data_IF_576308229362
#
_entry.id   IF_576308229362
#
_cell.length_a   1.000
_cell.length_b   1.000
_cell.length_c   1.000
_cell.angle_alpha   90.00
_cell.angle_beta   90.00
_cell.angle_gamma   90.00
#
_symmetry.space_group_name_H-M   'P 1'
#
loop_
_entity.id
_entity.type
_entity.pdbx_description
1 polymer ?
#
# COMPACT_ATOMS: atom_id res chain seq x y z
N UNK A 1 14.22 27.11 -35.50
CA UNK A 1 13.00 26.38 -35.52
C UNK A 1 12.67 25.57 -34.35
N UNK A 2 11.69 25.79 -33.29
CA UNK A 2 11.35 25.44 -32.43
C UNK A 2 10.05 24.65 -32.83
N UNK A 3 10.55 23.02 -32.45
CA UNK A 3 9.61 22.21 -32.97
C UNK A 3 8.19 21.97 -31.70
N UNK A 4 7.32 22.80 -32.32
CA UNK A 4 5.93 22.81 -30.85
C UNK A 4 5.05 21.61 -31.37
N UNK A 5 5.52 20.51 -31.46
CA UNK A 5 4.34 19.62 -31.93
C UNK A 5 3.47 19.70 -30.67
N UNK A 6 2.03 19.85 -31.30
CA UNK A 6 0.68 19.65 -30.04
C UNK A 6 0.44 18.81 -29.52
N UNK A 7 0.25 18.82 -27.83
CA UNK A 7 0.01 17.94 -27.17
C UNK A 7 -0.60 17.01 -27.48
N UNK A 8 -1.82 17.10 -28.31
CA UNK A 8 -2.97 16.04 -28.40
C UNK A 8 -2.11 15.43 -29.74
N UNK A 9 -1.64 15.74 -30.67
CA UNK A 9 -0.33 14.75 -31.29
C UNK A 9 0.22 14.10 -31.13
N UNK A 10 1.51 14.16 -29.85
CA UNK A 10 1.90 13.50 -28.65
C UNK A 10 0.83 12.56 -27.96
N UNK A 11 -0.28 12.68 -27.48
CA UNK A 11 -1.32 11.91 -27.30
C UNK A 11 -1.53 10.66 -28.04
N UNK A 12 -1.93 11.30 -28.97
CA UNK A 12 -2.19 10.34 -30.52
C UNK A 12 -1.12 9.22 -30.81
N UNK A 13 0.06 9.48 -30.70
CA UNK A 13 1.42 8.79 -30.85
C UNK A 13 1.46 7.75 -30.01
N UNK A 14 1.00 7.90 -28.73
CA UNK A 14 1.05 7.03 -27.74
C UNK A 14 0.40 5.71 -28.21
N UNK A 15 1.38 4.72 -28.38
CA UNK A 15 0.31 3.00 -28.73
C UNK A 15 -1.04 2.73 -27.69
N UNK A 16 -1.67 1.94 -28.59
CA UNK A 16 -3.03 2.08 -28.15
C UNK A 16 -2.67 0.64 -26.86
N UNK A 17 -3.47 0.73 -25.65
CA UNK A 17 -2.72 0.23 -24.23
C UNK A 17 -1.35 0.79 -23.84
N UNK A 18 -1.50 1.95 -24.11
CA UNK A 18 0.11 2.07 -22.87
C UNK A 18 -0.43 2.20 -21.34
N UNK A 19 -1.97 2.85 -21.77
CA UNK A 19 -2.21 2.43 -19.69
C UNK A 19 -2.22 1.34 -19.30
N UNK A 20 -1.95 0.04 -19.96
CA UNK A 20 -2.30 -1.32 -20.03
C UNK A 20 -0.69 -1.88 -19.97
N UNK A 21 0.25 -1.02 -20.06
CA UNK A 21 1.64 -1.19 -20.38
C UNK A 21 2.69 -0.47 -19.49
N UNK A 22 2.41 0.66 -18.63
CA UNK A 22 2.75 1.37 -17.65
C UNK A 22 3.55 0.06 -16.28
N UNK A 23 4.61 0.18 -16.54
CA UNK A 23 5.09 -1.22 -15.49
C UNK A 23 4.17 -1.18 -14.26
N UNK A 24 3.55 -2.12 -14.49
CA UNK A 24 2.84 -2.59 -13.64
C UNK A 24 3.23 -3.19 -12.03
N UNK A 25 4.36 -3.06 -12.24
CA UNK A 25 4.92 -2.68 -10.99
C UNK A 25 6.31 -3.56 -10.92
N UNK A 26 7.18 -3.24 -12.15
CA UNK A 26 8.61 -3.27 -12.61
C UNK A 26 9.30 -2.86 -10.93
N UNK A 27 10.45 -3.64 -10.57
CA UNK A 27 11.50 -3.37 -10.01
C UNK A 27 11.99 -2.46 -10.21
N UNK A 28 12.28 -1.17 -9.43
CA UNK A 28 13.15 -0.03 -10.13
C UNK A 28 14.65 -0.88 -9.81
N UNK A 29 15.75 0.51 -10.26
CA UNK A 29 17.11 -0.30 -10.48
C UNK A 29 17.81 -1.12 -9.47
N UNK A 30 16.85 -0.87 -8.34
CA UNK A 30 17.35 -1.82 -6.81
C UNK A 30 16.67 -3.38 -6.97
N UNK A 31 15.82 -3.59 -7.80
CA UNK A 31 15.36 -4.84 -8.05
C UNK A 31 14.39 -5.02 -6.54
N UNK A 32 13.73 -3.64 -6.22
CA UNK A 32 13.10 -3.37 -5.28
C UNK A 32 11.68 -3.20 -5.91
N UNK A 33 10.34 -3.88 -5.52
CA UNK A 33 9.11 -3.81 -6.04
C UNK A 33 8.57 -3.09 -4.63
N UNK A 34 7.37 -1.65 -4.80
CA UNK A 34 6.56 -1.62 -3.93
C UNK A 34 5.28 -2.07 -4.34
N UNK A 35 4.74 -2.91 -3.50
CA UNK A 35 3.54 -3.91 -3.10
C UNK A 35 2.50 -2.89 -3.15
N UNK A 36 1.34 -3.25 -4.22
CA UNK A 36 -0.20 -2.61 -4.26
C UNK A 36 -0.74 -3.64 -3.77
N UNK A 37 -1.55 -4.54 -3.04
CA UNK A 37 -2.38 -5.26 -3.16
C UNK A 37 -3.67 -5.92 -3.64
N UNK A 38 -4.05 -4.41 -4.40
CA UNK A 38 -5.28 -4.23 -4.52
C UNK A 38 -4.64 -4.85 -6.06
N UNK A 39 -3.78 -5.07 -7.25
CA UNK A 39 -3.13 -5.11 -8.03
C UNK A 39 -2.37 -6.23 -7.91
N UNK A 40 -2.19 -6.95 -7.02
CA UNK A 40 -1.21 -8.15 -6.72
C UNK A 40 -1.73 -9.36 -7.32
N UNK A 41 -1.36 -9.85 -8.25
CA UNK A 41 -1.96 -11.13 -9.17
C UNK A 41 -1.60 -12.59 -8.04
N UNK A 42 -2.80 -13.13 -8.38
CA UNK A 42 -2.40 -14.78 -7.30
C UNK A 42 -1.05 -15.26 -6.99
N UNK A 43 -0.84 -15.46 -8.30
CA UNK A 43 0.44 -16.44 -8.58
C UNK A 43 1.60 -15.80 -7.75
N UNK A 44 1.86 -13.59 -7.55
CA UNK A 44 2.51 -13.32 -6.53
C UNK A 44 2.57 -13.56 -5.16
N UNK A 45 0.98 -13.23 -5.05
CA UNK A 45 0.93 -12.98 -3.85
C UNK A 45 1.45 -13.99 -2.52
N UNK A 46 1.56 -15.62 -2.53
CA UNK A 46 2.37 -16.24 -1.73
C UNK A 46 3.20 -15.63 -1.58
N UNK A 47 4.25 -15.23 -2.70
CA UNK A 47 5.76 -15.37 -1.96
C UNK A 47 5.66 -13.60 -1.61
N UNK A 48 5.06 -12.77 -1.78
CA UNK A 48 5.08 -11.78 -1.36
C UNK A 48 4.15 -11.38 0.11
N UNK A 49 3.48 -12.30 0.19
CA UNK A 49 2.55 -12.89 2.03
C UNK A 49 3.75 -13.11 2.90
N UNK A 50 4.56 -14.10 2.34
CA UNK A 50 5.65 -14.54 3.14
C UNK A 50 6.62 -14.02 3.35
N UNK A 51 7.68 -13.22 2.13
CA UNK A 51 8.50 -12.22 2.55
C UNK A 51 7.54 -10.86 3.77
N UNK A 52 6.96 -10.43 3.60
CA UNK A 52 6.18 -9.61 4.44
C UNK A 52 6.05 -9.79 5.61
N UNK A 53 5.85 -11.24 6.03
CA UNK A 53 5.47 -11.79 7.31
C UNK A 53 6.76 -12.23 8.00
N UNK A 54 7.79 -12.97 7.02
CA UNK A 54 9.28 -12.78 8.01
C UNK A 54 9.88 -12.10 8.21
N UNK A 55 9.69 -10.89 7.54
CA UNK A 55 10.01 -8.96 7.81
C UNK A 55 8.92 -8.73 9.23
N UNK A 56 8.08 -8.59 9.23
CA UNK A 56 6.86 -8.10 10.34
C UNK A 56 7.35 -9.03 11.57
N UNK A 57 7.62 -10.49 11.71
CA UNK A 57 8.18 -10.81 12.72
C UNK A 57 9.50 -10.25 12.74
N UNK A 58 10.44 -10.40 11.97
CA UNK A 58 11.88 -9.81 12.63
C UNK A 58 12.02 -8.64 13.40
N UNK A 59 10.70 -8.04 12.88
CA UNK A 59 10.45 -6.25 13.26
C UNK A 59 10.25 -6.42 14.24
N UNK A 60 8.87 -6.59 14.46
CA UNK A 60 8.30 -6.70 16.11
C UNK A 60 9.59 -7.16 16.93
N UNK A 61 10.19 -8.29 16.71
CA UNK A 61 11.22 -8.99 17.80
C UNK A 61 12.38 -7.43 17.79
N UNK A 62 12.82 -7.32 16.68
CA UNK A 62 14.08 -6.08 16.43
C UNK A 62 14.10 -5.05 17.58
N UNK A 63 12.42 -4.21 17.05
CA UNK A 63 11.90 -2.80 17.84
C UNK A 63 11.41 -3.01 19.08
N UNK A 64 11.27 -4.25 19.63
CA UNK A 64 10.11 -4.69 21.12
C UNK A 64 8.67 -3.84 20.53
N UNK A 65 8.44 -4.51 19.21
CA UNK A 65 6.76 -4.06 19.33
C UNK A 65 5.76 -4.55 19.82
N UNK A 66 5.26 -3.91 20.40
CA UNK A 66 4.28 -4.32 21.42
C UNK A 66 2.83 -4.47 20.69
N UNK A 67 2.55 -5.96 21.25
CA UNK A 67 1.26 -6.81 20.31
C UNK A 67 -0.20 -5.81 20.20
N UNK A 68 -0.33 -4.79 21.34
CA UNK A 68 -1.20 -3.80 20.84
C UNK A 68 -1.36 -2.98 19.72
N UNK A 69 0.29 -2.87 18.94
CA UNK A 69 0.23 -1.62 17.62
C UNK A 69 0.41 -2.94 16.72
N UNK A 70 1.22 -4.41 17.17
CA UNK A 70 0.57 -5.04 15.78
C UNK A 70 0.40 -6.42 16.35
N UNK A 71 -0.91 -6.88 16.33
CA UNK A 71 -1.48 -7.87 16.75
C UNK A 71 -1.30 -9.21 16.01
N UNK A 72 -1.40 -10.24 16.49
CA UNK A 72 -0.78 -12.04 15.95
C UNK A 72 -1.70 -11.84 14.44
N UNK A 73 -2.89 -11.05 14.45
CA UNK A 73 -3.84 -11.10 13.45
C UNK A 73 -3.56 -9.99 12.16
N UNK A 74 -2.68 -9.42 12.67
CA UNK A 74 -2.38 -8.20 11.33
C UNK A 74 -2.62 -8.29 10.35
N UNK A 75 -2.34 -10.11 9.77
CA UNK A 75 -2.89 -9.94 8.46
C UNK A 75 -4.27 -9.69 8.12
N UNK A 76 -5.33 -9.79 8.65
CA UNK A 76 -6.68 -9.93 8.24
C UNK A 76 -7.47 -8.24 8.77
N UNK A 77 -5.97 -7.58 8.89
CA UNK A 77 -6.48 -5.68 8.94
C UNK A 77 -5.88 -5.08 7.78
N UNK A 78 -6.57 -5.01 7.04
CA UNK A 78 -6.37 -4.31 5.57
C UNK A 78 -5.21 -2.89 5.96
N UNK A 79 -5.68 -1.95 6.38
CA UNK A 79 -4.97 -0.99 6.67
C UNK A 79 -3.55 -1.33 6.79
N UNK A 80 -3.32 -2.16 8.31
CA UNK A 80 -2.30 -2.54 8.60
C UNK A 80 -0.66 -3.29 7.61
N UNK A 81 -1.99 -4.20 6.90
CA UNK A 81 -1.02 -5.04 5.54
C UNK A 81 -0.54 -3.92 4.61
N UNK A 82 -0.78 -2.92 4.60
CA UNK A 82 -0.76 -1.56 3.61
C UNK A 82 0.19 -0.80 4.07
N UNK A 83 -0.04 -0.32 5.55
CA UNK A 83 1.64 0.57 6.42
C UNK A 83 2.40 -0.49 6.79
N UNK A 84 2.21 -1.79 6.53
CA UNK A 84 3.35 -2.66 6.75
C UNK A 84 4.01 -3.38 5.71
N UNK A 85 3.38 -3.15 4.79
CA UNK A 85 3.95 -3.07 3.14
C UNK A 85 5.11 -2.39 3.01
N UNK A 86 4.25 -0.90 3.15
CA UNK A 86 5.01 0.51 3.09
C UNK A 86 6.01 0.68 3.41
N UNK A 87 5.85 0.15 5.03
CA UNK A 87 7.37 0.26 6.08
C UNK A 87 8.09 -0.81 5.42
N UNK A 88 8.38 -2.19 4.94
CA UNK A 88 8.63 -3.05 4.45
C UNK A 88 9.58 -2.46 3.07
N UNK A 89 8.60 -2.04 2.11
CA UNK A 89 9.74 -1.37 0.69
C UNK A 89 10.59 -0.52 1.34
N UNK A 90 10.25 0.57 2.30
CA UNK A 90 11.08 1.99 2.54
C UNK A 90 12.07 1.10 3.21
N UNK A 91 11.84 0.18 4.38
CA UNK A 91 12.70 -0.41 4.85
C UNK A 91 14.20 -1.35 3.94
N UNK A 92 14.03 -2.00 2.63
CA UNK A 92 14.85 -2.48 1.50
C UNK A 92 15.54 -1.52 1.03
N UNK A 93 14.88 -0.27 0.55
CA UNK A 93 15.25 0.55 -0.31
C UNK A 93 16.35 1.55 0.67
N UNK A 94 15.94 1.79 1.82
CA UNK A 94 16.94 2.15 2.71
C UNK A 94 17.81 2.24 3.29
N UNK A 95 18.18 0.39 3.14
CA UNK A 95 19.31 -0.69 3.58
C UNK A 95 19.90 -1.43 2.21
N UNK A 96 19.61 -0.69 0.80
CA UNK A 96 20.03 -1.07 -0.28
C UNK A 96 21.77 -0.78 -0.13
N UNK A 97 22.55 -1.34 -0.82
CA UNK A 97 23.45 -0.84 -1.02
C UNK A 97 24.05 0.13 -1.85
N UNK A 98 23.49 0.81 -2.37
CA UNK A 98 23.66 2.13 -3.15
C UNK A 98 23.39 3.24 -2.51
N UNK A 99 22.64 2.71 -1.12
CA UNK A 99 22.37 4.07 -0.92
C UNK A 99 23.93 4.96 0.08
N UNK A 100 23.80 6.47 0.13
CA UNK A 100 24.91 7.03 0.38
C UNK A 100 25.30 7.17 2.38
N UNK A 101 24.56 6.08 3.20
CA UNK A 101 24.44 5.96 4.51
C UNK A 101 23.23 7.12 5.01
N UNK A 102 22.62 7.58 4.32
CA UNK A 102 21.31 7.99 4.83
C UNK A 102 19.72 8.06 4.98
N UNK A 103 19.69 6.54 4.08
CA UNK A 103 18.86 6.32 4.21
C UNK A 103 18.20 5.23 5.26
N UNK A 104 19.14 4.74 6.05
CA UNK A 104 18.42 4.07 7.32
C UNK A 104 18.30 4.95 8.30
N UNK A 105 18.90 6.33 8.43
CA UNK A 105 18.54 7.26 9.63
C UNK A 105 17.18 7.98 8.61
N UNK A 106 16.59 7.77 8.05
CA UNK A 106 15.86 8.55 7.21
C UNK A 106 14.31 7.68 7.23
N UNK A 107 14.52 6.09 7.10
CA UNK A 107 13.83 5.49 7.36
C UNK A 107 13.02 4.91 9.09
N UNK A 108 14.10 5.43 10.02
CA UNK A 108 13.65 5.61 11.37
C UNK A 108 13.04 6.72 11.79
N UNK A 109 12.99 7.69 11.16
CA UNK A 109 12.52 8.82 11.21
C UNK A 109 10.65 8.83 10.44
N UNK A 110 10.65 8.17 9.51
CA UNK A 110 9.74 7.97 8.95
C UNK A 110 8.99 6.68 10.05
N UNK A 111 9.64 5.81 11.12
CA UNK A 111 8.98 4.90 11.73
C UNK A 111 8.47 5.36 12.64
N UNK A 112 9.22 6.15 13.17
CA UNK A 112 9.03 7.24 14.21
C UNK A 112 7.59 8.22 14.38
N UNK A 113 7.43 8.79 12.98
CA UNK A 113 5.85 8.62 12.93
C UNK A 113 4.53 7.83 12.44
N UNK A 114 5.24 6.27 11.99
CA UNK A 114 3.78 5.35 11.62
C UNK A 114 3.68 5.03 12.49
N UNK A 115 4.65 4.45 13.86
CA UNK A 115 4.43 3.81 15.03
C UNK A 115 3.25 4.12 15.76
N UNK A 116 2.43 5.59 15.92
CA UNK A 116 1.16 6.12 16.21
C UNK A 116 0.20 5.67 15.48
N UNK A 117 0.50 5.57 14.68
CA UNK A 117 -0.54 4.76 13.66
C UNK A 117 -0.93 3.54 13.54
N UNK A 118 -0.21 2.77 13.70
CA UNK A 118 -0.43 1.30 13.89
C UNK A 118 -1.36 1.08 15.15
N UNK A 119 -1.33 1.42 15.79
CA UNK A 119 -2.25 1.36 17.37
C UNK A 119 -3.72 1.99 16.84
N UNK A 120 -3.87 2.49 15.83
CA UNK A 120 -5.37 2.93 15.57
C UNK A 120 -6.10 2.31 14.77
N UNK A 121 -4.90 1.53 13.71
CA UNK A 121 -5.69 0.83 12.75
C UNK A 121 -6.92 -0.28 12.93
N UNK A 122 -6.79 -0.67 14.64
CA UNK A 122 -7.90 -1.44 14.76
C UNK A 122 -8.28 -1.28 16.39
N UNK A 123 -9.83 -1.40 16.65
CA UNK A 123 -10.27 -0.83 17.46
C UNK A 123 -9.41 -1.12 18.96
N UNK A 124 -8.42 -2.04 19.15
CA UNK A 124 -7.44 -2.37 20.48
C UNK A 124 -8.20 -4.02 20.25
N UNK A 125 -9.55 -4.25 20.47
CA UNK A 125 -10.45 -5.48 20.43
C UNK A 125 -9.59 -7.17 20.15
N UNK A 126 -8.37 -6.97 19.14
CA UNK A 126 -7.59 -7.97 18.70
C UNK A 126 -6.78 -8.91 19.84
N UNK A 127 -6.79 -8.78 21.00
CA UNK A 127 -6.01 -8.95 21.67
C UNK A 127 -5.61 -10.46 22.32
N UNK A 128 -7.17 -11.03 22.18
CA UNK A 128 -6.82 -12.24 22.11
C UNK A 128 -7.72 -13.44 20.82
N UNK A 129 -8.11 -13.20 19.52
CA UNK A 129 -8.65 -13.36 19.01
C UNK A 129 -8.64 -12.28 17.84
N UNK A 130 -9.24 -12.59 16.63
CA UNK A 130 -9.53 -11.39 15.49
C UNK A 130 -11.10 -11.07 15.49
N UNK A 131 -11.73 -10.37 15.63
CA UNK A 131 -12.42 -9.39 16.05
C UNK A 131 -12.84 -8.80 14.47
N UNK A 132 -13.88 -9.31 13.26
CA UNK A 132 -13.89 -8.36 11.85
C UNK A 132 -14.92 -7.18 12.50
N UNK A 133 -14.37 -5.81 11.96
CA UNK A 133 -15.10 -4.44 12.45
C UNK A 133 -16.04 -4.60 11.18
N UNK A 134 -17.78 -4.29 11.43
CA UNK A 134 -18.71 -4.06 10.51
C UNK A 134 -17.79 -3.08 9.34
N UNK A 135 -17.46 -3.48 8.35
CA UNK A 135 -17.26 -3.30 6.96
C UNK A 135 -19.27 -2.39 6.94
N UNK A 136 -18.98 -1.13 5.85
CA UNK A 136 -20.08 -1.05 4.82
C UNK A 136 -20.15 -2.29 3.64
N UNK A 137 -20.81 -2.54 3.75
CA UNK A 137 -21.33 -3.30 2.33
C UNK A 137 -21.51 -2.88 0.88
N UNK A 138 -20.41 -3.26 0.24
CA UNK A 138 -20.70 -2.50 -1.64
C UNK A 138 -21.82 -2.64 -2.48
N UNK A 139 -22.94 -3.56 -1.90
CA UNK A 139 -24.24 -3.64 -2.18
C UNK A 139 -25.14 -2.56 -2.02
N UNK A 140 -25.05 -2.18 -0.63
CA UNK A 140 -26.05 -1.16 0.12
C UNK A 140 -25.56 0.32 -0.84
N UNK A 141 -24.39 0.74 -0.47
CA UNK A 141 -23.27 1.93 -1.15
C UNK A 141 -23.72 2.25 -1.90
N UNK A 142 -23.90 1.14 -3.09
CA UNK A 142 -23.87 1.31 -5.15
C UNK A 142 -25.28 1.69 -5.42
N UNK A 143 -26.19 1.01 -4.31
CA UNK A 143 -27.50 1.91 -4.79
C UNK A 143 -28.13 2.65 -4.58
N UNK A 144 -27.70 3.35 -3.32
CA UNK A 144 -27.69 4.42 -2.51
C UNK A 144 -27.01 5.86 -3.05
N UNK A 145 -25.40 5.72 -3.29
CA UNK A 145 -24.49 6.31 -4.57
C UNK A 145 -25.51 6.53 -5.83
N UNK A 146 -26.23 5.55 -6.86
CA UNK A 146 -26.36 5.71 -7.62
C UNK A 146 -28.17 6.77 -7.51
N UNK A 147 -28.34 6.68 -6.80
CA UNK A 147 -30.01 7.45 -6.26
C UNK A 147 -29.00 8.76 -6.07
N UNK A 148 -27.85 8.93 -5.32
CA UNK A 148 -27.73 10.36 -4.60
C UNK A 148 -27.06 11.11 -6.11
N UNK A 149 -26.40 10.36 -7.39
CA UNK A 149 -26.03 11.05 -8.29
C UNK A 149 -27.17 11.42 -9.40
N UNK A 150 -28.35 10.31 -9.31
CA UNK A 150 -29.56 11.18 -9.83
C UNK A 150 -30.04 11.82 -9.51
N UNK A 151 -29.99 12.41 -8.24
CA UNK A 151 -30.53 13.77 -7.35
C UNK A 151 -29.99 14.89 -7.28
N UNK A 152 -28.80 14.78 -7.32
CA UNK A 152 -27.14 15.63 -7.65
C UNK A 152 -27.38 16.56 -9.19
N UNK A 153 -28.12 15.95 -9.96
CA UNK A 153 -28.27 16.29 -11.28
C UNK A 153 -29.19 17.01 -11.81
N UNK A 154 -30.51 16.74 -11.14
CA UNK A 154 -31.64 16.98 -11.21
C UNK A 154 -31.96 18.75 -10.64
N UNK A 155 -31.62 18.90 -9.72
CA UNK A 155 -31.67 19.92 -9.28
C UNK A 155 -30.43 21.20 -9.65
N UNK A 156 -29.94 21.11 -10.83
CA UNK A 156 -28.96 22.29 -11.74
C UNK A 156 -29.76 22.97 -12.84
#
# INVERSE_FOLDING_TARGET
MSDDTPLDDLVASLADGWEDRAPRQSPGMLGIRVISWRTLEDEEAPQVWTDLREWVVWFTHRYNIATRKIPPCWFKHGALVEELSALHTAWLVSYDSLDAGYGPIGWHERLAVAIPRLATWYNGECHNGHTELPQTGDDAVRAEWADWIRHSHADS
#
